data_IF_926435113768
#
_entry.id   IF_926435113768
#
_cell.length_a   1.000
_cell.length_b   1.000
_cell.length_c   1.000
_cell.angle_alpha   90.00
_cell.angle_beta   90.00
_cell.angle_gamma   90.00
#
_symmetry.space_group_name_H-M   'P 1'
#
loop_
_entity.id
_entity.type
_entity.pdbx_description
1 polymer ?
#
# COMPACT_ATOMS: atom_id res chain seq x y z
N UNK A 1 6.46 -18.82 6.62
CA UNK A 1 6.45 -18.38 7.85
C UNK A 1 4.76 -17.40 7.81
N UNK A 2 3.89 -18.47 9.31
CA UNK A 2 2.65 -18.36 8.93
C UNK A 2 2.43 -16.22 9.65
N UNK A 3 1.41 -16.16 8.52
CA UNK A 3 0.71 -14.42 9.49
C UNK A 3 -0.63 -15.12 10.52
N UNK A 4 -0.07 -14.51 12.07
CA UNK A 4 -1.12 -14.95 13.02
C UNK A 4 -2.33 -13.70 12.93
N UNK A 5 -3.63 -14.72 13.20
CA UNK A 5 -4.69 -14.08 12.90
C UNK A 5 -5.33 -13.81 14.42
N UNK A 6 -6.06 -13.13 14.60
CA UNK A 6 -7.07 -13.09 15.79
C UNK A 6 -8.56 -13.56 15.27
N UNK A 7 -9.91 -13.93 16.38
CA UNK A 7 -10.90 -13.63 15.94
C UNK A 7 -11.66 -13.05 16.97
N UNK A 8 -12.51 -12.25 16.04
CA UNK A 8 -12.65 -10.69 16.78
C UNK A 8 -14.31 -10.60 16.16
N UNK A 9 -15.40 -10.67 17.00
CA UNK A 9 -16.53 -10.25 16.26
C UNK A 9 -16.68 -8.51 16.38
N UNK A 10 -17.37 -8.46 15.36
CA UNK A 10 -17.87 -6.66 14.68
C UNK A 10 -18.99 -6.93 14.01
N UNK A 11 -19.46 -5.49 14.48
CA UNK A 11 -20.70 -4.90 14.10
C UNK A 11 -20.94 -4.85 12.60
N UNK A 12 -21.99 -4.36 11.61
CA UNK A 12 -21.96 -4.84 10.60
C UNK A 12 -22.18 -2.92 10.08
N UNK A 13 -21.40 -2.21 9.50
CA UNK A 13 -21.27 -1.06 9.88
C UNK A 13 -22.33 -0.38 8.54
N UNK A 14 -22.90 -0.88 7.57
CA UNK A 14 -24.27 -0.85 6.63
C UNK A 14 -25.54 -1.44 7.25
N UNK A 15 -25.37 -1.88 7.89
CA UNK A 15 -26.59 -2.34 8.36
C UNK A 15 -26.60 -2.75 10.40
N UNK A 16 -26.34 -1.94 11.20
CA UNK A 16 -26.61 -1.70 12.40
C UNK A 16 -27.36 -2.71 13.29
N UNK A 17 -29.09 -2.93 12.78
CA UNK A 17 -29.53 -4.29 13.12
C UNK A 17 -29.33 -5.71 13.09
N UNK A 18 -28.18 -5.63 12.00
CA UNK A 18 -27.71 -7.31 11.98
C UNK A 18 -27.04 -7.80 12.83
N UNK A 19 -27.13 -9.41 13.40
CA UNK A 19 -26.30 -9.75 13.88
C UNK A 19 -24.64 -9.51 14.08
N UNK A 20 -24.26 -9.56 14.75
CA UNK A 20 -22.51 -9.55 15.04
C UNK A 20 -22.04 -10.37 14.34
N UNK A 21 -21.31 -10.45 13.53
CA UNK A 21 -20.24 -11.66 13.01
C UNK A 21 -18.93 -11.49 13.38
N UNK A 22 -18.45 -12.95 12.97
CA UNK A 22 -16.85 -12.87 13.48
C UNK A 22 -15.85 -13.43 12.50
N UNK A 23 -14.63 -12.30 12.43
CA UNK A 23 -13.72 -12.36 11.05
C UNK A 23 -12.46 -12.54 12.00
N UNK A 24 -11.71 -13.35 10.86
CA UNK A 24 -10.61 -13.34 11.16
C UNK A 24 -9.72 -12.04 11.01
N UNK A 25 -9.25 -11.61 11.80
CA UNK A 25 -7.89 -10.27 11.63
C UNK A 25 -6.33 -10.73 11.85
N UNK A 26 -5.50 -10.75 10.78
CA UNK A 26 -4.31 -10.86 10.78
C UNK A 26 -4.14 -9.81 11.81
N UNK A 27 -2.98 -10.21 12.71
CA UNK A 27 -1.71 -9.75 13.64
C UNK A 27 -0.46 -9.32 12.75
N UNK A 28 -0.48 -7.90 13.20
CA UNK A 28 0.91 -7.59 12.42
C UNK A 28 2.42 -7.79 13.81
N UNK A 29 3.37 -8.46 13.26
CA UNK A 29 4.12 -9.00 13.97
C UNK A 29 5.25 -8.07 14.47
N UNK A 30 4.96 -6.74 13.67
CA UNK A 30 6.08 -5.36 13.92
C UNK A 30 6.15 -4.94 12.40
N UNK A 31 7.06 -3.75 13.01
CA UNK A 31 7.30 -2.71 11.68
C UNK A 31 8.69 -2.95 11.43
N UNK A 32 9.06 -2.59 10.14
CA UNK A 32 10.77 -3.08 9.37
C UNK A 32 10.26 -0.96 9.13
N UNK A 33 12.14 -0.41 9.55
CA UNK A 33 11.90 0.60 9.22
C UNK A 33 12.93 0.77 8.17
N UNK A 34 13.56 1.80 7.37
CA UNK A 34 14.11 2.51 6.75
C UNK A 34 15.62 2.14 6.95
N UNK A 35 16.45 2.42 8.04
CA UNK A 35 17.30 2.01 8.46
C UNK A 35 17.41 0.38 8.70
N UNK A 36 16.82 -0.64 9.12
CA UNK A 36 16.96 -1.92 9.22
C UNK A 36 16.92 -2.35 7.89
N UNK A 37 15.80 -1.99 6.66
CA UNK A 37 15.90 -2.36 5.20
C UNK A 37 17.17 -2.13 4.76
N UNK A 38 17.70 -0.79 5.18
CA UNK A 38 19.25 -0.44 4.41
C UNK A 38 20.36 -1.63 4.99
N UNK A 39 19.94 -1.78 6.31
CA UNK A 39 21.22 -2.66 6.66
C UNK A 39 20.71 -4.41 5.82
N UNK A 40 19.75 -4.98 5.94
CA UNK A 40 19.29 -6.50 5.45
C UNK A 40 20.01 -6.37 3.79
N UNK A 41 19.67 -5.21 2.95
CA UNK A 41 20.09 -4.82 1.81
C UNK A 41 21.68 -4.60 1.86
N UNK A 42 22.16 -4.05 2.45
CA UNK A 42 23.33 -3.93 2.46
C UNK A 42 24.47 -5.20 2.91
N UNK A 43 23.53 -6.43 3.79
CA UNK A 43 24.12 -7.65 3.70
C UNK A 43 23.99 -8.15 2.70
N UNK A 44 22.79 -8.21 1.52
CA UNK A 44 23.08 -9.02 0.37
C UNK A 44 23.16 -8.02 -0.84
N UNK A 45 24.01 -7.21 -0.58
CA UNK A 45 25.04 -6.22 -2.16
C UNK A 45 26.34 -6.45 -1.46
N UNK A 46 26.75 -5.61 -2.56
CA UNK A 46 28.32 -4.57 -2.47
C UNK A 46 28.23 -3.44 -1.87
N UNK A 47 27.16 -2.87 -1.39
CA UNK A 47 26.65 -1.45 -1.28
C UNK A 47 26.82 -1.30 0.29
N UNK A 48 27.49 -0.25 1.09
CA UNK A 48 27.51 -0.07 2.32
C UNK A 48 25.81 0.46 2.59
N UNK A 49 25.59 0.26 3.98
CA UNK A 49 24.17 0.84 4.63
C UNK A 49 23.87 1.84 4.18
N UNK A 50 25.05 3.33 4.42
CA UNK A 50 24.82 4.47 4.65
C UNK A 50 24.26 4.85 3.05
N UNK A 51 24.92 3.91 1.93
CA UNK A 51 24.55 4.62 0.58
C UNK A 51 23.44 4.19 0.04
N UNK A 52 22.86 2.99 1.08
CA UNK A 52 21.52 2.18 0.56
C UNK A 52 20.52 3.00 1.21
N UNK A 53 20.65 3.38 2.51
CA UNK A 53 19.76 4.47 3.22
C UNK A 53 19.67 5.76 2.10
N UNK A 54 20.78 6.50 1.92
CA UNK A 54 20.71 7.17 0.87
C UNK A 54 19.70 6.85 -0.78
N UNK A 55 19.86 6.48 -1.23
CA UNK A 55 18.97 5.55 -2.19
C UNK A 55 17.97 5.98 -1.93
N UNK A 56 17.48 5.04 -0.89
CA UNK A 56 16.42 4.93 -0.42
C UNK A 56 15.29 5.95 -0.01
N UNK A 57 16.01 7.05 0.46
CA UNK A 57 16.22 8.43 0.96
C UNK A 57 15.27 9.41 -0.13
N UNK A 58 16.26 9.17 -1.39
CA UNK A 58 15.99 9.79 -2.91
C UNK A 58 15.15 9.10 -3.13
N UNK A 59 14.52 7.58 -3.18
CA UNK A 59 13.53 6.99 -3.93
C UNK A 59 12.11 7.84 -3.26
N UNK A 60 12.53 7.98 -2.05
CA UNK A 60 11.00 8.37 -1.10
C UNK A 60 10.70 10.16 -1.71
N UNK A 61 11.50 10.63 -1.98
CA UNK A 61 11.77 12.00 -2.30
C UNK A 61 11.42 12.40 -3.61
N UNK A 62 11.68 11.35 -4.42
CA UNK A 62 11.14 10.98 -6.05
C UNK A 62 9.89 10.72 -6.53
N UNK A 63 9.40 9.94 -5.95
CA UNK A 63 8.05 9.31 -5.85
C UNK A 63 6.99 10.24 -5.89
N UNK A 64 6.60 10.98 -5.00
CA UNK A 64 5.92 12.00 -4.82
C UNK A 64 5.94 13.19 -6.14
N UNK A 65 7.27 13.75 -6.22
CA UNK A 65 7.49 14.37 -7.27
C UNK A 65 7.14 14.44 -8.56
N UNK A 66 6.99 12.75 -8.93
CA UNK A 66 6.81 12.32 -10.06
C UNK A 66 5.25 12.37 -9.94
N UNK A 67 4.44 11.91 -9.55
CA UNK A 67 3.06 12.29 -8.73
C UNK A 67 2.71 13.32 -8.95
N UNK A 68 2.97 14.54 -8.41
CA UNK A 68 2.88 15.86 -8.88
C UNK A 68 2.61 15.99 -10.66
N UNK A 69 3.65 15.58 -11.33
CA UNK A 69 3.70 15.80 -12.53
C UNK A 69 2.90 14.74 -13.74
N UNK A 70 1.64 14.35 -12.79
CA UNK A 70 1.24 13.24 -13.44
C UNK A 70 1.47 11.93 -13.72
N UNK A 71 2.69 11.63 -13.33
CA UNK A 71 3.54 10.51 -13.93
C UNK A 71 3.13 9.78 -13.17
N UNK A 72 2.75 8.11 -13.99
CA UNK A 72 3.03 6.83 -13.08
C UNK A 72 4.47 6.13 -13.08
N UNK A 73 4.69 6.06 -11.55
CA UNK A 73 6.14 5.44 -10.96
C UNK A 73 5.79 4.36 -11.01
N UNK A 74 6.51 3.59 -11.85
CA UNK A 74 6.39 1.39 -11.94
C UNK A 74 7.79 1.29 -11.22
N UNK A 75 7.97 -0.01 -10.21
CA UNK A 75 9.02 0.04 -9.64
C UNK A 75 9.21 -1.96 -10.13
N UNK A 76 9.26 -2.06 -11.11
CA UNK A 76 9.82 -3.20 -11.93
C UNK A 76 8.40 -4.36 -11.34
N UNK A 77 8.95 -5.29 -10.83
CA UNK A 77 7.77 -6.33 -9.98
C UNK A 77 7.15 -6.18 -8.84
N UNK A 78 7.43 -4.93 -7.95
CA UNK A 78 7.23 -4.41 -6.99
C UNK A 78 5.96 -4.16 -7.57
N UNK A 79 5.77 -3.04 -8.68
CA UNK A 79 4.29 -2.68 -8.63
C UNK A 79 4.31 -1.29 -9.21
N UNK A 80 4.05 -0.48 -9.31
CA UNK A 80 3.02 0.65 -9.63
C UNK A 80 2.24 1.69 -8.50
N UNK A 81 2.61 2.97 -8.91
CA UNK A 81 1.91 3.51 -8.02
C UNK A 81 1.60 4.92 -9.16
N UNK A 82 0.61 5.45 -8.72
CA UNK A 82 -0.16 6.04 -9.86
C UNK A 82 -1.46 7.24 -8.59
N UNK A 83 -1.71 8.62 -8.98
CA UNK A 83 -2.59 9.21 -8.53
C UNK A 83 -4.31 8.20 -8.76
N UNK A 84 -4.73 8.21 -7.97
CA UNK A 84 -6.11 8.34 -8.22
C UNK A 84 -7.17 9.18 -7.55
N UNK A 85 -8.33 9.73 -8.03
CA UNK A 85 -8.81 10.47 -7.78
C UNK A 85 -10.38 10.49 -8.23
N UNK A 86 -11.15 10.78 -7.37
CA UNK A 86 -12.79 10.99 -7.44
C UNK A 86 -12.90 12.12 -8.60
N UNK A 87 -14.40 11.54 -9.05
CA UNK A 87 -15.03 13.06 -9.52
C UNK A 87 -16.44 13.00 -9.18
N UNK A 88 -16.69 14.47 -9.18
CA UNK A 88 -18.28 14.77 -8.94
C UNK A 88 -18.88 14.52 -10.06
N UNK A 89 -20.09 13.94 -10.49
CA UNK A 89 -20.75 14.14 -12.11
C UNK A 89 -21.30 15.42 -12.42
N UNK A 90 -21.15 15.93 -13.92
CA UNK A 90 -21.78 17.12 -14.53
C UNK A 90 -23.05 16.75 -15.18
N UNK A 91 -23.97 16.97 -15.44
CA UNK A 91 -24.93 16.85 -16.09
C UNK A 91 -24.52 17.16 -17.68
N UNK A 92 -23.73 18.44 -17.90
CA UNK A 92 -23.57 18.60 -19.55
C UNK A 92 -21.81 18.99 -18.84
N UNK A 93 -20.73 18.19 -20.19
CA UNK A 93 -19.42 18.43 -20.25
C UNK A 93 -18.84 19.49 -20.43
N UNK A 94 -19.54 20.55 -20.65
CA UNK A 94 -19.33 22.02 -20.21
C UNK A 94 -18.94 22.94 -19.07
N UNK A 95 -19.51 21.77 -18.16
CA UNK A 95 -19.71 22.30 -16.90
C UNK A 95 -18.41 21.06 -16.00
N UNK A 96 -17.58 20.76 -16.36
CA UNK A 96 -16.28 19.66 -16.02
C UNK A 96 -15.34 20.66 -16.18
N UNK A 97 -14.88 20.98 -14.84
CA UNK A 97 -13.27 21.42 -14.32
C UNK A 97 -12.91 20.55 -13.71
N UNK A 98 -11.88 21.49 -12.97
CA UNK A 98 -10.72 20.72 -12.32
C UNK A 98 -11.33 20.77 -10.81
N UNK A 99 -12.62 21.70 -10.49
CA UNK A 99 -13.34 21.52 -9.64
C UNK A 99 -13.85 20.38 -9.07
N UNK A 100 -14.27 19.64 -10.34
CA UNK A 100 -15.12 18.18 -9.72
C UNK A 100 -14.03 16.89 -9.45
N UNK A 101 -13.00 17.63 -9.59
CA UNK A 101 -11.85 16.44 -8.91
C UNK A 101 -12.10 16.40 -7.36
N UNK A 102 -12.10 15.00 -6.91
CA UNK A 102 -12.37 15.15 -5.46
C UNK A 102 -11.74 14.38 -4.92
N UNK A 103 -11.06 14.19 -4.03
CA UNK A 103 -10.54 13.10 -2.63
C UNK A 103 -9.15 12.38 -3.96
N UNK A 104 -8.42 12.99 -3.68
CA UNK A 104 -6.80 12.81 -4.39
C UNK A 104 -6.18 12.11 -3.13
N UNK A 105 -5.87 10.26 -4.30
CA UNK A 105 -5.29 9.47 -3.20
C UNK A 105 -4.07 9.11 -4.36
N UNK A 106 -2.93 8.48 -3.58
CA UNK A 106 -2.11 7.43 -4.04
C UNK A 106 -2.41 5.77 -4.12
N UNK A 107 -2.69 5.69 -5.33
CA UNK A 107 -2.74 4.35 -5.29
C UNK A 107 -1.54 3.13 -5.36
N UNK A 108 -1.41 2.19 -5.17
CA UNK A 108 -0.13 1.27 -5.04
C UNK A 108 -0.97 0.09 -5.45
N UNK A 109 -0.66 -0.38 -7.02
CA UNK A 109 -0.80 -1.59 -7.67
C UNK A 109 -0.19 -2.34 -7.47
N UNK A 110 0.37 -4.09 -6.84
CA UNK A 110 0.93 -4.88 -6.74
C UNK A 110 0.97 -5.84 -7.92
N UNK A 111 2.52 -5.98 -8.25
CA UNK A 111 3.35 -6.58 -9.07
C UNK A 111 3.38 -8.01 -9.17
N UNK A 112 3.79 -8.49 -10.05
CA UNK A 112 3.92 -9.92 -9.99
C UNK A 112 4.46 -10.79 -8.87
N UNK A 113 5.61 -10.14 -8.86
CA UNK A 113 6.24 -10.52 -7.48
C UNK A 113 5.35 -10.38 -5.89
N UNK A 114 4.80 -9.25 -5.77
CA UNK A 114 3.77 -9.05 -4.73
C UNK A 114 3.23 -10.02 -4.71
N UNK A 115 1.59 -10.26 -5.88
CA UNK A 115 0.94 -11.26 -5.98
C UNK A 115 1.25 -12.65 -5.94
N UNK A 116 2.30 -13.04 -6.38
CA UNK A 116 2.60 -14.35 -5.86
C UNK A 116 2.84 -14.23 -4.34
N UNK A 117 3.21 -13.22 -3.88
CA UNK A 117 3.82 -13.75 -2.30
C UNK A 117 2.05 -13.57 -1.67
N UNK A 118 0.85 -13.03 -2.05
CA UNK A 118 -0.17 -12.39 -1.30
C UNK A 118 -1.20 -13.91 -1.56
N UNK A 119 -0.87 -14.87 -2.95
CA UNK A 119 -1.39 -16.01 -3.17
C UNK A 119 -0.85 -17.18 -2.41
N UNK A 120 -0.05 -16.70 -2.00
CA UNK A 120 1.08 -18.28 -1.10
C UNK A 120 0.85 -18.13 0.37
N UNK A 121 0.35 -17.04 0.81
CA UNK A 121 0.16 -16.69 2.42
C UNK A 121 -0.31 -18.00 3.17
N UNK A 122 -0.01 -18.09 4.01
CA UNK A 122 -0.65 -19.19 5.33
C UNK A 122 -0.84 -18.22 6.67
N UNK A 123 -1.88 -18.99 7.12
CA UNK A 123 -2.57 -18.31 8.22
C UNK A 123 -2.54 -18.94 9.51
N UNK A 124 -2.06 -18.40 10.73
CA UNK A 124 -2.68 -19.71 12.43
C UNK A 124 -2.90 -18.35 13.20
N UNK A 125 -3.84 -19.34 14.04
CA UNK A 125 -4.93 -18.42 14.81
C UNK A 125 -3.96 -18.50 15.87
N UNK A 126 -3.68 -16.80 16.50
CA UNK A 126 -3.66 -17.08 17.73
C UNK A 126 -3.90 -17.63 19.10
N UNK A 127 -3.92 -18.17 19.54
CA UNK A 127 -4.45 -19.17 20.95
C UNK A 127 -4.85 -17.88 21.87
#
# INVERSE_FOLDING_TARGET
MAIKYKVQEMRNPRDPAAPHKFYAKPVSSGEVTLDELSEDISHASSVNQSDVYALLQSLVREIPKNIARGNIVRLGNLGTFRLGSNSEGSELAEEVSPKNLLRFRLLFNPGKQIKTVLDNLTFEKVA
#
